data_IF_521365572606
#
_entry.id   IF_521365572606
#
_cell.length_a   1.000
_cell.length_b   1.000
_cell.length_c   1.000
_cell.angle_alpha   90.00
_cell.angle_beta   90.00
_cell.angle_gamma   90.00
#
_symmetry.space_group_name_H-M   'P 1'
#
loop_
_entity.id
_entity.type
_entity.pdbx_description
1 polymer ?
#
# COMPACT_ATOMS: atom_id res chain seq x y z
N UNK A 1 -0.07 -6.96 1.05
CA UNK A 1 0.65 -6.69 1.88
C UNK A 1 0.16 -7.20 2.99
N UNK A 2 0.75 -7.95 3.64
CA UNK A 2 0.38 -8.78 4.69
C UNK A 2 0.65 -7.69 6.16
N UNK A 3 -0.36 -7.75 7.38
CA UNK A 3 -0.16 -7.44 8.27
C UNK A 3 0.23 -8.04 9.64
N UNK A 4 1.55 -8.08 10.59
CA UNK A 4 2.07 -8.70 11.25
C UNK A 4 2.05 -9.08 12.41
N UNK A 5 1.21 -7.76 12.82
CA UNK A 5 1.13 -6.97 14.50
C UNK A 5 0.19 -6.66 14.74
N UNK A 6 -0.45 -6.95 16.00
CA UNK A 6 -1.94 -5.73 16.76
C UNK A 6 -3.03 -6.60 16.57
N UNK A 7 -3.86 -6.11 15.96
CA UNK A 7 -5.26 -6.06 15.68
C UNK A 7 -5.51 -6.86 14.07
N UNK A 8 -4.64 -6.05 13.84
CA UNK A 8 -4.64 -6.64 12.05
C UNK A 8 -3.75 -7.73 11.92
N UNK A 9 -2.86 -8.17 12.65
CA UNK A 9 -2.38 -9.29 11.82
C UNK A 9 -2.88 -10.81 11.47
N UNK A 10 -1.97 -10.81 10.56
CA UNK A 10 -2.67 -12.03 9.59
C UNK A 10 -3.19 -11.58 8.19
N UNK A 11 -3.67 -10.09 8.43
CA UNK A 11 -4.85 -9.93 7.23
C UNK A 11 -4.13 -9.34 6.17
N UNK A 12 -4.59 -9.30 5.27
CA UNK A 12 -4.02 -8.48 3.59
C UNK A 12 -5.04 -7.82 3.44
N UNK A 13 -3.85 -7.19 2.47
CA UNK A 13 -4.87 -5.85 1.37
C UNK A 13 -3.88 -5.74 0.06
N UNK A 14 -4.60 -5.74 -0.59
CA UNK A 14 -3.87 -6.64 -2.19
C UNK A 14 -4.56 -4.25 -2.86
N UNK A 15 -3.48 -4.57 -3.79
CA UNK A 15 -3.28 -3.28 -4.65
C UNK A 15 -2.50 -3.83 -5.81
N UNK A 16 -3.33 -3.60 -7.26
CA UNK A 16 -3.12 -4.05 -8.88
C UNK A 16 -2.85 -2.61 -9.42
N UNK A 17 -1.95 -1.92 -9.61
CA UNK A 17 -1.54 -1.03 -10.57
C UNK A 17 -0.23 -0.55 -10.77
N UNK A 18 -0.02 0.39 -11.59
CA UNK A 18 1.03 0.58 -12.41
C UNK A 18 2.18 1.54 -11.65
N UNK A 19 3.14 1.18 -11.25
CA UNK A 19 3.98 2.16 -10.16
C UNK A 19 5.19 2.94 -11.07
N UNK A 20 4.75 4.84 -11.53
CA UNK A 20 5.77 5.51 -11.96
C UNK A 20 6.61 5.59 -11.21
N UNK A 21 7.35 5.26 -10.91
CA UNK A 21 8.12 5.61 -9.59
C UNK A 21 9.03 6.74 -9.33
N UNK A 22 9.21 7.48 -10.88
CA UNK A 22 9.73 8.85 -11.14
C UNK A 22 8.92 9.79 -10.46
N UNK A 23 7.39 9.41 -10.30
CA UNK A 23 6.45 10.40 -10.03
C UNK A 23 6.25 10.29 -8.75
N UNK A 24 6.30 11.79 -7.83
CA UNK A 24 5.89 11.38 -6.24
C UNK A 24 5.35 11.01 -5.34
N UNK A 25 4.28 11.61 -5.37
CA UNK A 25 2.59 11.34 -5.63
C UNK A 25 2.04 10.30 -6.66
N UNK A 26 1.40 9.14 -5.62
CA UNK A 26 0.59 8.13 -6.52
C UNK A 26 -0.98 7.66 -5.96
N UNK A 27 -1.44 7.45 -6.73
CA UNK A 27 -2.55 6.82 -6.27
C UNK A 27 -2.65 5.29 -6.54
N UNK A 28 -3.00 4.22 -5.59
CA UNK A 28 -3.10 2.69 -5.73
C UNK A 28 -4.59 2.74 -5.65
N UNK A 29 -5.29 2.01 -6.43
CA UNK A 29 -6.22 1.12 -5.83
C UNK A 29 -6.14 0.24 -4.97
N UNK A 30 -7.20 0.32 -4.33
CA UNK A 30 -6.80 -1.45 -3.18
C UNK A 30 -7.95 -1.90 -3.39
N UNK A 31 -8.21 -3.17 -4.15
CA UNK A 31 -8.91 -4.19 -4.81
C UNK A 31 -9.31 -5.47 -4.10
N UNK A 32 -8.75 -5.45 -2.99
CA UNK A 32 -9.41 -6.59 -2.37
C UNK A 32 -8.29 -6.44 -0.76
N UNK A 33 -9.11 -8.04 0.23
CA UNK A 33 -8.10 -7.95 1.29
C UNK A 33 -9.03 -9.32 1.67
N UNK A 34 -7.87 -9.46 2.99
CA UNK A 34 -8.29 -11.04 3.71
C UNK A 34 -8.31 -10.64 5.16
N UNK A 35 -9.16 -11.39 6.10
CA UNK A 35 -9.00 -11.11 7.51
C UNK A 35 -9.97 -10.22 7.74
N UNK A 36 -9.29 -9.07 8.98
CA UNK A 36 -10.38 -7.93 8.73
C UNK A 36 -10.50 -7.23 8.21
N UNK A 37 -9.64 -7.09 6.90
CA UNK A 37 -9.97 -6.51 5.23
C UNK A 37 -11.18 -7.40 4.67
N UNK A 38 -11.80 -8.40 5.17
CA UNK A 38 -12.39 -8.92 3.97
C UNK A 38 -13.51 -7.66 3.14
N UNK A 39 -13.55 -8.14 2.05
CA UNK A 39 -14.21 -7.32 0.99
C UNK A 39 -14.15 -6.00 0.96
N UNK A 40 -12.31 -5.40 1.55
CA UNK A 40 -12.45 -3.92 1.19
C UNK A 40 -12.11 -3.72 0.22
N UNK A 41 -12.12 -2.31 0.18
CA UNK A 41 -12.28 -1.68 -0.89
C UNK A 41 -11.52 -0.27 -0.96
N UNK A 42 -10.92 0.49 -1.58
CA UNK A 42 -10.43 1.83 -1.04
C UNK A 42 -9.30 2.23 -2.43
N UNK A 43 -8.12 3.22 -1.29
CA UNK A 43 -7.13 3.85 -2.14
C UNK A 43 -5.71 4.20 -0.99
N UNK A 44 -4.68 3.76 -1.88
CA UNK A 44 -3.18 4.52 -1.29
C UNK A 44 -2.42 5.59 -1.49
N UNK A 45 -2.55 6.25 -1.27
CA UNK A 45 -1.84 7.72 -1.53
C UNK A 45 -0.32 7.38 -1.16
N UNK A 46 0.38 6.90 -2.29
CA UNK A 46 1.72 6.96 -2.28
C UNK A 46 2.76 7.93 -2.72
N UNK A 47 3.89 8.16 -1.48
CA UNK A 47 4.74 9.08 -1.73
C UNK A 47 6.42 8.75 -1.54
N UNK A 48 6.83 9.04 -2.32
CA UNK A 48 8.55 8.38 -2.56
C UNK A 48 9.29 9.41 -2.12
N UNK A 49 9.53 9.46 -0.53
CA UNK A 49 10.80 10.16 -0.21
C UNK A 49 12.38 10.12 -0.10
N UNK A 50 12.55 8.96 -0.68
CA UNK A 50 13.88 8.66 -0.99
C UNK A 50 14.10 8.05 -2.10
N UNK A 51 15.03 7.96 -2.97
CA UNK A 51 15.33 7.10 -4.01
C UNK A 51 16.51 7.24 -4.44
N UNK A 52 17.42 6.47 -4.45
CA UNK A 52 18.61 6.17 -4.69
C UNK A 52 19.11 5.20 -5.37
N UNK A 53 18.99 5.40 -7.20
CA UNK A 53 18.90 4.35 -7.95
C UNK A 53 20.50 3.33 -7.77
N UNK A 54 21.78 4.20 -7.31
CA UNK A 54 22.85 3.72 -7.05
C UNK A 54 23.07 2.84 -6.10
N UNK A 55 22.64 3.14 -4.74
CA UNK A 55 23.06 2.32 -3.79
C UNK A 55 21.61 1.35 -3.82
N UNK A 56 20.23 1.53 -5.05
CA UNK A 56 19.04 0.35 -4.71
C UNK A 56 18.26 0.26 -4.25
N UNK A 57 18.09 1.35 -3.01
CA UNK A 57 17.31 1.49 -1.91
C UNK A 57 16.18 2.88 -2.40
N UNK A 58 14.64 2.36 -1.67
CA UNK A 58 13.88 3.78 -1.88
C UNK A 58 13.00 3.68 -0.47
N UNK A 59 12.62 4.08 0.22
CA UNK A 59 11.74 5.07 1.13
C UNK A 59 10.49 5.33 0.64
N UNK A 60 9.41 4.61 0.76
CA UNK A 60 8.19 5.00 0.03
C UNK A 60 7.41 4.80 1.50
N UNK A 61 6.22 5.67 1.35
CA UNK A 61 5.43 5.86 2.56
C UNK A 61 3.68 5.57 1.87
N UNK A 62 2.86 5.47 2.76
CA UNK A 62 1.74 4.24 2.08
C UNK A 62 0.60 5.00 2.91
N UNK A 63 0.14 5.80 2.92
CA UNK A 63 -1.13 6.31 3.49
C UNK A 63 -2.42 5.61 2.28
N UNK A 64 -3.23 4.71 3.86
CA UNK A 64 -4.39 3.96 3.16
C UNK A 64 -5.51 4.41 4.04
N UNK A 65 -6.54 4.33 2.91
CA UNK A 65 -7.63 4.81 3.35
C UNK A 65 -8.70 3.45 2.92
N UNK A 66 -9.37 2.59 3.61
CA UNK A 66 -9.67 1.55 3.83
C UNK A 66 -11.16 1.30 4.40
N UNK A 67 -11.92 1.04 3.18
CA UNK A 67 -13.63 0.79 3.71
C UNK A 67 -13.70 -0.77 3.72
N UNK A 68 -14.27 -1.43 4.91
CA UNK A 68 -14.34 -2.99 4.96
C UNK A 68 -15.29 -3.26 5.76
N UNK A 69 -15.81 -4.39 6.03
CA UNK A 69 -16.76 -5.01 6.97
C UNK A 69 -16.40 -5.45 8.20
#
# INVERSE_FOLDING_TARGET
FVFTKGKLNGSTLIMVTRNPILIPNREFPIVGGTGFFQFSRGVANVKTYLLDPVAGIATVEYNLTVVHY
#
